data_IF_140689251785
#
_entry.id   IF_140689251785
#
_cell.length_a   1.000
_cell.length_b   1.000
_cell.length_c   1.000
_cell.angle_alpha   90.00
_cell.angle_beta   90.00
_cell.angle_gamma   90.00
#
_symmetry.space_group_name_H-M   'P 1'
#
loop_
_entity.id
_entity.type
_entity.pdbx_description
1 polymer ?
#
# COMPACT_ATOMS: atom_id res chain seq x y z
N UNK A 1 -16.40 6.64 5.40
CA UNK A 1 -14.74 7.60 4.69
C UNK A 1 -13.66 6.80 4.27
N UNK A 2 -13.25 7.35 3.62
CA UNK A 2 -11.99 6.67 2.97
C UNK A 2 -10.74 7.50 3.54
N UNK A 3 -9.58 6.99 3.56
CA UNK A 3 -8.46 7.18 4.14
C UNK A 3 -7.20 6.80 3.70
N UNK A 4 -5.95 7.68 3.44
CA UNK A 4 -4.54 7.14 3.04
C UNK A 4 -3.57 6.97 3.95
N UNK A 5 -2.76 6.55 4.41
CA UNK A 5 -2.14 6.66 5.50
C UNK A 5 -0.47 5.53 5.46
N UNK A 6 0.40 5.94 5.76
CA UNK A 6 1.45 5.04 5.62
C UNK A 6 1.40 3.57 6.28
N UNK A 7 1.41 2.39 5.60
CA UNK A 7 1.88 1.35 6.53
C UNK A 7 2.26 1.19 7.97
N UNK A 8 1.87 0.46 8.83
CA UNK A 8 2.91 0.00 9.80
C UNK A 8 2.82 -1.08 10.51
N UNK A 9 3.64 -1.42 11.15
CA UNK A 9 3.84 -2.88 11.16
C UNK A 9 2.26 -3.78 12.07
N UNK A 10 1.74 -3.14 12.38
CA UNK A 10 0.12 -3.67 12.33
C UNK A 10 -0.54 -4.06 11.41
N UNK A 11 -0.66 -3.58 10.67
CA UNK A 11 -0.71 -3.76 9.17
C UNK A 11 -0.21 -5.44 8.72
N UNK A 12 0.68 -5.71 9.02
CA UNK A 12 1.71 -6.88 8.52
C UNK A 12 0.83 -8.03 8.01
N UNK A 13 -0.08 -8.45 9.09
CA UNK A 13 -1.50 -9.49 8.40
C UNK A 13 -2.00 -9.43 7.23
N UNK A 14 -2.80 -8.18 7.86
CA UNK A 14 -3.76 -7.67 6.51
C UNK A 14 -2.69 -7.61 4.94
N UNK A 15 -1.34 -7.27 5.06
CA UNK A 15 -0.64 -6.95 4.34
C UNK A 15 -0.39 -8.07 3.11
N UNK A 16 0.44 -8.99 3.95
CA UNK A 16 0.57 -10.12 3.67
C UNK A 16 -0.75 -11.44 2.86
N UNK A 17 -1.81 -10.64 3.38
CA UNK A 17 -2.78 -11.24 2.41
C UNK A 17 -3.18 -10.80 0.84
N UNK A 18 -2.45 -9.66 0.63
CA UNK A 18 -2.29 -8.92 -1.01
C UNK A 18 -1.01 -8.96 -1.65
N UNK A 19 0.12 -8.89 -0.94
CA UNK A 19 1.47 -8.89 -1.29
C UNK A 19 2.13 -9.93 -0.73
N UNK A 20 1.58 -11.29 -1.13
CA UNK A 20 2.56 -12.84 -0.72
C UNK A 20 3.79 -12.73 -0.83
N UNK A 21 4.26 -12.02 -2.32
CA UNK A 21 6.00 -12.35 -2.57
C UNK A 21 6.90 -11.06 -1.82
N UNK A 22 6.40 -10.23 -1.09
CA UNK A 22 7.37 -9.87 -0.85
C UNK A 22 8.27 -10.21 0.87
N UNK A 23 9.26 -10.44 0.77
CA UNK A 23 10.07 -10.69 1.69
C UNK A 23 9.79 -9.82 3.39
N UNK A 24 9.11 -10.76 4.19
CA UNK A 24 9.02 -9.85 5.39
C UNK A 24 10.32 -8.63 5.79
N UNK A 25 11.12 -8.75 6.06
CA UNK A 25 12.49 -7.91 6.20
C UNK A 25 11.95 -6.52 5.49
N UNK A 26 11.50 -6.37 3.89
CA UNK A 26 11.03 -5.42 2.91
C UNK A 26 10.29 -5.12 3.52
N UNK A 27 9.03 -5.67 4.18
CA UNK A 27 8.08 -4.85 4.23
C UNK A 27 8.27 -4.23 5.81
N UNK A 28 8.93 -4.82 6.76
CA UNK A 28 9.92 -3.61 7.77
C UNK A 28 10.76 -2.76 7.28
N UNK A 29 11.48 -2.60 6.31
CA UNK A 29 12.24 -1.56 5.40
C UNK A 29 11.00 -0.62 4.81
N UNK A 30 10.32 -0.73 4.06
CA UNK A 30 8.99 -0.05 3.48
C UNK A 30 8.31 0.67 4.57
N UNK A 31 8.07 0.07 5.50
CA UNK A 31 7.04 0.90 6.73
C UNK A 31 8.11 1.98 7.14
N UNK A 32 9.07 1.44 7.70
CA UNK A 32 10.26 2.19 8.40
C UNK A 32 10.64 3.54 7.16
N UNK A 33 11.01 3.23 5.73
CA UNK A 33 11.05 4.46 5.19
C UNK A 33 10.36 4.80 4.43
N UNK A 34 8.70 4.90 4.86
CA UNK A 34 7.30 5.64 4.55
C UNK A 34 7.30 5.05 3.08
N UNK A 35 7.80 4.32 2.17
CA UNK A 35 7.62 3.95 1.30
C UNK A 35 6.06 2.47 0.81
N UNK A 36 5.48 2.30 2.09
CA UNK A 36 4.15 1.51 1.91
C UNK A 36 2.78 2.50 2.50
N UNK A 37 1.84 2.19 1.77
CA UNK A 37 0.66 2.88 1.73
C UNK A 37 -0.40 1.67 2.36
N UNK A 38 -1.89 2.58 3.28
CA UNK A 38 -2.68 1.85 3.23
C UNK A 38 -3.70 2.28 2.93
N UNK A 39 -4.49 1.68 2.29
CA UNK A 39 -6.12 2.27 1.79
C UNK A 39 -7.25 1.98 2.54
N UNK A 40 -8.13 2.82 3.66
CA UNK A 40 -9.03 2.34 4.50
C UNK A 40 -10.31 3.06 3.86
N UNK A 41 -11.34 2.10 3.94
CA UNK A 41 -12.83 2.64 3.47
C UNK A 41 -13.43 2.41 4.93
N UNK A 42 -14.11 3.13 5.46
CA UNK A 42 -14.94 2.96 6.76
C UNK A 42 -14.40 2.40 7.76
N UNK A 43 -13.06 2.88 7.95
CA UNK A 43 -12.16 2.19 8.94
C UNK A 43 -11.49 1.07 9.00
N UNK A 44 -12.08 0.40 7.45
CA UNK A 44 -11.04 -0.86 7.58
C UNK A 44 -9.94 -1.13 6.26
N UNK A 45 -9.21 -1.38 6.47
CA UNK A 45 -7.98 -1.52 5.16
C UNK A 45 -8.72 -2.50 3.93
N UNK A 46 -8.49 -1.68 2.82
CA UNK A 46 -9.08 -2.60 1.80
C UNK A 46 -8.41 -2.42 0.54
N UNK A 47 -7.06 -1.97 0.80
CA UNK A 47 -5.87 -1.90 -0.68
C UNK A 47 -4.23 -1.46 0.20
N UNK A 48 -3.69 -1.60 -0.47
CA UNK A 48 -2.19 -1.38 -0.58
C UNK A 48 -1.47 -0.40 -1.87
N UNK A 49 -0.30 0.15 -1.65
CA UNK A 49 0.12 0.67 -2.49
C UNK A 49 2.10 0.27 -1.71
N UNK A 50 2.79 0.18 -2.65
CA UNK A 50 4.33 0.73 -2.36
C UNK A 50 4.85 0.55 -2.81
N UNK A 51 5.98 1.68 -3.39
CA UNK A 51 6.97 1.87 -4.35
C UNK A 51 8.28 1.50 -4.01
N UNK A 52 9.22 1.62 -4.97
CA UNK A 52 10.67 1.68 -4.97
C UNK A 52 11.19 2.92 -5.51
N UNK A 53 12.49 3.07 -5.31
CA UNK A 53 13.12 4.28 -6.05
C UNK A 53 14.10 3.70 -7.00
N UNK A 54 13.90 3.82 -8.36
CA UNK A 54 15.14 3.79 -9.43
C UNK A 54 15.95 5.08 -9.28
N UNK A 55 17.44 4.56 -9.33
CA UNK A 55 18.64 5.01 -8.94
C UNK A 55 18.22 6.10 -7.76
N UNK A 56 17.76 5.34 -6.78
CA UNK A 56 17.31 6.22 -5.32
C UNK A 56 16.65 7.38 -5.19
N UNK A 57 16.42 7.65 -6.14
CA UNK A 57 15.82 9.24 -6.52
C UNK A 57 14.41 9.12 -7.14
N UNK A 58 14.39 8.28 -8.09
CA UNK A 58 12.56 8.05 -8.54
C UNK A 58 12.03 7.52 -8.56
N UNK A 59 10.72 7.89 -8.21
CA UNK A 59 9.82 6.99 -7.52
C UNK A 59 8.94 6.12 -8.63
N UNK A 60 8.98 4.49 -7.85
CA UNK A 60 8.79 3.40 -8.86
C UNK A 60 7.37 2.92 -8.58
N UNK A 61 5.82 3.07 -8.70
CA UNK A 61 4.30 2.46 -7.82
C UNK A 61 4.79 0.64 -8.42
N UNK A 62 5.66 -0.03 -7.27
CA UNK A 62 5.96 -1.40 -7.28
C UNK A 62 4.75 -2.20 -7.42
N UNK A 63 3.62 -2.21 -6.91
CA UNK A 63 2.52 -2.51 -6.63
C UNK A 63 1.54 -1.48 -6.34
N UNK A 64 0.27 -1.64 -7.03
CA UNK A 64 -1.17 -0.96 -6.16
C UNK A 64 -1.98 -2.26 -6.18
N UNK A 65 -2.52 -2.65 -5.08
CA UNK A 65 -3.70 -3.89 -4.78
C UNK A 65 -4.98 -2.68 -4.47
N UNK A 66 -6.28 -3.34 -4.23
CA UNK A 66 -7.28 -2.93 -3.78
C UNK A 66 -8.31 -4.19 -4.02
N UNK A 67 -8.37 -4.52 -2.76
CA UNK A 67 -9.71 -5.88 -2.84
C UNK A 67 -10.89 -5.63 -3.70
N UNK A 68 -11.05 -6.71 -4.49
CA UNK A 68 -12.16 -6.84 -5.64
C UNK A 68 -12.89 -5.85 -5.48
N UNK A 69 -13.84 -6.34 -4.52
CA UNK A 69 -15.37 -5.80 -4.06
C UNK A 69 -15.32 -4.07 -4.24
N UNK A 70 -14.05 -3.27 -3.80
CA UNK A 70 -14.06 -2.17 -3.73
C UNK A 70 -12.80 -1.34 -4.64
N UNK A 71 -12.88 -2.02 -6.43
CA UNK A 71 -12.31 -2.01 -7.36
C UNK A 71 -13.51 -1.23 -8.23
N UNK A 72 -13.25 0.22 -9.00
CA UNK A 72 -13.99 0.99 -10.36
C UNK A 72 -14.50 2.15 -9.43
N UNK A 73 -14.06 2.21 -8.30
CA UNK A 73 -14.56 3.59 -7.42
C UNK A 73 -13.76 4.78 -6.93
N UNK A 74 -12.90 4.33 -7.69
CA UNK A 74 -10.98 5.60 -8.03
C UNK A 74 -10.55 5.27 -6.78
N UNK A 75 -10.03 4.86 -6.12
CA UNK A 75 -9.48 4.02 -4.72
C UNK A 75 -7.96 3.94 -5.36
N UNK A 76 -7.78 3.37 -6.81
CA UNK A 76 -6.29 3.66 -7.29
C UNK A 76 -6.05 4.86 -7.86
N UNK A 77 -6.96 5.73 -8.52
CA UNK A 77 -6.68 7.17 -8.55
C UNK A 77 -5.75 8.23 -7.30
N UNK A 78 -6.55 7.95 -6.33
CA UNK A 78 -6.64 8.34 -4.99
C UNK A 78 -5.46 7.96 -4.06
N UNK A 79 -4.97 6.82 -4.39
CA UNK A 79 -3.90 6.13 -4.02
C UNK A 79 -2.27 6.87 -4.62
N UNK A 80 -2.56 6.82 -5.87
CA UNK A 80 -1.59 7.68 -6.88
C UNK A 80 -1.57 9.13 -6.65
N UNK A 81 -2.37 9.91 -6.06
CA UNK A 81 -2.29 11.26 -6.07
C UNK A 81 -2.44 12.29 -7.49
N UNK A 82 -3.41 11.30 -8.25
CA UNK A 82 -4.00 11.47 -9.53
C UNK A 82 -5.06 12.29 -9.62
#
# INVERSE_FOLDING_TARGET
MTRIRYAVEADREYWFTLDKHLPPSEFENKTKSKRAYVLSVSGQPRGILRYNLFWDSIPFCTLIYIEEEYRRRGYGRTLCGA
#
